data_IF_952023340314
#
_entry.id   IF_952023340314
#
_cell.length_a   1.000
_cell.length_b   1.000
_cell.length_c   1.000
_cell.angle_alpha   90.00
_cell.angle_beta   90.00
_cell.angle_gamma   90.00
#
_symmetry.space_group_name_H-M   'P 1'
#
loop_
_entity.id
_entity.type
_entity.pdbx_description
1 polymer ?
#
# COMPACT_ATOMS: atom_id res chain seq x y z
N UNK A 1 -1.77 3.78 27.44
CA UNK A 1 -1.67 4.90 25.71
C UNK A 1 -3.11 4.57 25.07
N UNK A 2 -4.10 5.56 24.54
CA UNK A 2 -4.84 4.87 23.84
C UNK A 2 -4.63 4.33 22.36
N UNK A 3 -5.47 3.34 22.04
CA UNK A 3 -5.73 2.83 20.47
C UNK A 3 -5.63 3.49 19.16
N UNK A 4 -4.93 3.56 18.29
CA UNK A 4 -4.89 4.65 17.33
C UNK A 4 -5.52 3.85 16.55
N UNK A 5 -6.88 4.34 15.66
CA UNK A 5 -7.50 4.25 14.52
C UNK A 5 -6.73 4.21 13.36
N UNK A 6 -6.82 3.51 12.36
CA UNK A 6 -6.00 2.86 11.29
C UNK A 6 -6.61 4.61 10.06
N UNK A 7 -5.74 5.58 9.76
CA UNK A 7 -6.11 6.44 8.96
C UNK A 7 -6.70 6.53 7.63
N UNK A 8 -6.54 5.37 7.24
CA UNK A 8 -7.53 4.94 6.15
C UNK A 8 -8.86 4.47 6.46
N UNK A 9 -8.72 3.85 7.02
CA UNK A 9 -10.63 3.47 8.01
C UNK A 9 -10.88 4.75 8.06
N UNK A 10 -10.50 5.95 9.24
CA UNK A 10 -11.25 6.89 9.50
C UNK A 10 -10.91 8.14 8.44
N UNK A 11 -10.89 7.96 7.38
CA UNK A 11 -11.53 8.96 6.02
C UNK A 11 -11.91 8.06 5.10
N UNK A 12 -12.51 6.62 5.13
CA UNK A 12 -13.05 6.40 4.18
C UNK A 12 -14.11 6.85 3.78
N UNK A 13 -14.87 7.24 2.84
CA UNK A 13 -16.44 8.28 2.37
C UNK A 13 -15.87 9.21 2.73
N UNK A 14 -14.83 9.90 3.20
CA UNK A 14 -14.42 11.09 2.80
C UNK A 14 -13.17 11.61 2.06
N UNK A 15 -12.73 11.22 2.11
CA UNK A 15 -11.49 11.44 1.56
C UNK A 15 -10.66 10.01 0.79
N UNK A 16 -10.73 8.92 1.42
CA UNK A 16 -10.33 8.07 0.70
C UNK A 16 -11.76 6.86 0.14
N UNK A 17 -11.57 5.98 -0.46
CA UNK A 17 -12.30 5.06 -1.02
C UNK A 17 -11.72 3.61 -0.61
N UNK A 18 -13.08 2.82 -1.03
CA UNK A 18 -12.72 1.18 -0.48
C UNK A 18 -11.62 0.91 -1.68
N UNK A 19 -10.70 -0.27 -1.42
CA UNK A 19 -9.80 -0.86 -2.23
C UNK A 19 -11.03 -1.98 -3.44
N UNK A 20 -12.16 -2.68 -2.57
CA UNK A 20 -13.03 -3.68 -3.64
C UNK A 20 -14.18 -2.62 -3.36
N UNK A 21 -14.75 -2.81 -4.63
CA UNK A 21 -15.95 -1.74 -5.25
C UNK A 21 -16.69 -3.19 -5.84
N UNK A 22 -17.57 -4.06 -4.60
CA UNK A 22 -18.74 -4.40 -5.17
C UNK A 22 -19.88 -4.48 -3.95
N UNK A 23 -20.78 -4.71 -4.71
CA UNK A 23 -22.10 -5.50 -3.62
C UNK A 23 -22.32 -6.60 -3.97
N UNK A 24 -22.54 -7.44 -2.65
CA UNK A 24 -23.27 -8.80 -3.06
C UNK A 24 -24.04 -8.96 -1.30
N UNK A 25 -24.74 -9.78 -2.13
CA UNK A 25 -25.77 -10.64 -0.78
C UNK A 25 -25.23 -11.74 -0.23
N UNK A 26 -25.99 -12.83 -0.57
CA UNK A 26 -25.56 -13.98 0.14
C UNK A 26 -24.54 -14.23 0.00
N UNK A 27 -23.44 -13.87 -0.92
CA UNK A 27 -21.70 -14.43 -1.09
C UNK A 27 -21.22 -13.96 -1.14
N UNK A 28 -21.07 -12.31 0.14
CA UNK A 28 -20.44 -11.80 0.61
C UNK A 28 -18.82 -12.28 1.52
N UNK A 29 -19.39 -13.42 1.87
CA UNK A 29 -17.95 -14.00 2.93
C UNK A 29 -17.10 -14.42 1.88
N UNK A 30 -17.79 -15.16 0.39
CA UNK A 30 -16.99 -15.99 -0.40
C UNK A 30 -16.02 -14.62 -0.95
N UNK A 31 -15.98 -13.41 -1.45
CA UNK A 31 -16.01 -13.05 -2.25
C UNK A 31 -15.04 -11.83 -1.73
N UNK A 32 -15.03 -11.86 -0.02
CA UNK A 32 -13.87 -11.27 0.65
C UNK A 32 -12.91 -12.22 1.09
N UNK A 33 -13.45 -13.32 1.13
CA UNK A 33 -11.79 -14.25 0.79
C UNK A 33 -11.73 -14.55 -0.10
N UNK A 34 -12.25 -14.58 -1.59
CA UNK A 34 -11.42 -14.52 -2.65
C UNK A 34 -10.52 -13.49 -2.86
N UNK A 35 -11.07 -11.79 -2.53
CA UNK A 35 -10.19 -10.70 -2.35
C UNK A 35 -8.82 -10.74 -1.68
N UNK A 36 -9.13 -11.47 -0.60
CA UNK A 36 -7.79 -11.71 0.40
C UNK A 36 -6.73 -12.72 -0.33
N UNK A 37 -7.44 -13.72 -0.72
CA UNK A 37 -6.27 -14.41 -1.29
C UNK A 37 -5.62 -14.11 -2.78
N UNK A 38 -6.47 -13.53 -3.74
CA UNK A 38 -6.08 -12.77 -4.82
C UNK A 38 -4.78 -11.39 -4.54
N UNK A 39 -5.38 -10.39 -3.31
CA UNK A 39 -4.39 -9.87 -3.11
C UNK A 39 -2.65 -10.48 -1.88
N UNK A 40 -3.16 -11.46 -1.38
CA UNK A 40 -1.79 -12.13 -0.85
C UNK A 40 -1.01 -12.56 -1.78
N UNK A 41 -1.98 -13.23 -2.74
CA UNK A 41 -0.97 -14.04 -3.76
C UNK A 41 -0.16 -13.10 -5.04
N UNK A 42 -1.42 -12.18 -5.58
CA UNK A 42 -0.35 -10.70 -6.32
C UNK A 42 0.64 -10.61 -5.51
N UNK A 43 0.67 -9.83 -4.33
CA UNK A 43 1.78 -9.35 -3.31
C UNK A 43 2.43 -10.27 -3.83
N UNK A 44 2.39 -11.29 -3.03
CA UNK A 44 3.78 -12.38 -3.14
C UNK A 44 4.44 -12.48 -4.54
N UNK A 45 3.49 -12.90 -5.56
CA UNK A 45 4.41 -12.79 -7.00
C UNK A 45 4.79 -11.70 -7.64
N UNK A 46 4.50 -10.81 -6.76
CA UNK A 46 4.85 -9.53 -7.62
C UNK A 46 5.42 -8.26 -7.01
N UNK A 47 5.92 -9.07 -5.45
CA UNK A 47 7.20 -8.34 -4.93
C UNK A 47 7.41 -7.25 -5.53
N UNK A 48 8.79 -8.02 -6.25
CA UNK A 48 9.91 -7.32 -7.12
C UNK A 48 9.30 -6.02 -7.61
N UNK A 49 8.19 -5.71 -7.94
CA UNK A 49 7.74 -4.74 -8.82
C UNK A 49 7.17 -3.93 -8.45
N UNK A 50 7.22 -3.64 -6.32
CA UNK A 50 7.04 -2.82 -6.00
C UNK A 50 5.47 -2.47 -5.81
N UNK A 51 4.35 -3.63 -6.05
CA UNK A 51 2.89 -3.22 -5.74
C UNK A 51 2.71 -2.02 -4.44
N UNK A 52 2.03 -0.98 -4.78
CA UNK A 52 1.60 0.18 -3.79
C UNK A 52 0.02 -0.79 -3.17
N UNK A 53 -0.88 -0.73 -4.14
CA UNK A 53 -2.27 -0.94 -3.71
C UNK A 53 -2.69 -1.81 -5.12
N UNK A 54 -3.93 -2.56 -4.58
CA UNK A 54 -4.82 -3.42 -5.65
C UNK A 54 -6.12 -3.15 -5.44
N UNK A 55 -6.88 -2.64 -6.28
CA UNK A 55 -8.01 -2.40 -6.60
C UNK A 55 -8.92 -3.33 -7.19
N UNK A 56 -9.98 -3.52 -6.60
CA UNK A 56 -10.96 -5.02 -6.78
C UNK A 56 -11.90 -4.34 -7.44
N UNK A 57 -12.74 -4.35 -8.60
CA UNK A 57 -14.63 -4.05 -9.02
C UNK A 57 -14.76 -5.69 -9.21
N UNK A 58 -15.81 -5.84 -8.51
CA UNK A 58 -16.28 -7.21 -9.19
C UNK A 58 -18.17 -6.82 -9.64
N UNK A 59 -18.15 -7.34 -10.73
CA UNK A 59 -19.28 -7.74 -11.96
C UNK A 59 -19.68 -8.70 -12.13
N UNK A 60 -20.92 -8.95 -12.44
CA UNK A 60 -21.79 -10.37 -12.55
C UNK A 60 -20.78 -11.26 -13.06
N UNK A 61 -20.19 -10.97 -13.79
CA UNK A 61 -19.31 -12.27 -14.77
C UNK A 61 -18.14 -11.64 -15.02
N UNK A 62 -17.74 -10.59 -14.48
CA UNK A 62 -16.30 -9.94 -14.89
C UNK A 62 -15.71 -9.55 -13.23
N UNK A 63 -14.07 -9.70 -13.58
CA UNK A 63 -13.74 -9.10 -11.84
C UNK A 63 -12.42 -8.41 -12.48
N UNK A 64 -12.50 -7.03 -12.43
CA UNK A 64 -11.23 -5.93 -12.82
C UNK A 64 -10.23 -6.12 -11.99
N UNK A 65 -9.14 -6.30 -12.24
CA UNK A 65 -7.90 -5.52 -10.97
C UNK A 65 -7.15 -4.76 -11.65
N UNK A 66 -6.95 -3.46 -10.51
CA UNK A 66 -6.45 -2.64 -11.04
C UNK A 66 -4.80 -2.84 -9.88
N UNK A 67 -3.92 -3.22 -10.79
CA UNK A 67 -2.57 -3.11 -9.96
C UNK A 67 -2.25 -1.90 -9.65
N UNK A 68 -1.56 -1.26 -9.15
CA UNK A 68 -0.74 -0.16 -8.54
C UNK A 68 0.60 -0.53 -8.36
N UNK A 69 1.71 -0.07 -9.16
CA UNK A 69 3.20 -0.69 -9.47
C UNK A 69 4.29 0.45 -9.87
N UNK A 70 4.74 0.69 -8.41
CA UNK A 70 6.57 1.52 -9.38
C UNK A 70 7.01 0.71 -10.36
N UNK A 71 7.12 -0.02 -11.14
CA UNK A 71 7.57 -0.49 -12.21
C UNK A 71 6.79 -1.90 -13.09
N UNK A 72 6.29 -1.30 -13.63
CA UNK A 72 5.25 -1.99 -14.35
C UNK A 72 5.84 -2.46 -15.53
N UNK A 73 6.82 -2.17 -16.50
CA UNK A 73 7.57 -3.33 -17.35
C UNK A 73 8.03 -4.42 -16.38
N UNK A 74 8.36 -4.87 -15.05
CA UNK A 74 8.25 -5.92 -14.59
C UNK A 74 7.15 -6.85 -14.27
N UNK A 75 6.08 -5.96 -14.38
CA UNK A 75 4.94 -7.08 -13.99
C UNK A 75 4.13 -7.40 -15.91
N UNK A 76 4.64 -6.59 -16.87
CA UNK A 76 4.35 -6.60 -18.23
C UNK A 76 4.91 -7.87 -18.65
N UNK A 77 5.85 -7.78 -18.36
CA UNK A 77 7.35 -8.55 -18.84
C UNK A 77 7.20 -8.51 -20.48
N UNK A 78 8.03 -9.26 -21.03
CA UNK A 78 8.51 -9.59 -22.39
C UNK A 78 7.48 -9.87 -23.35
N UNK A 79 6.89 -9.13 -23.87
CA UNK A 79 5.86 -9.15 -25.07
C UNK A 79 4.32 -9.18 -24.52
N UNK A 80 4.43 -8.96 -23.27
CA UNK A 80 2.91 -9.28 -22.20
C UNK A 80 2.48 -10.81 -21.83
N UNK A 81 3.44 -11.46 -21.96
CA UNK A 81 3.76 -13.30 -21.58
C UNK A 81 3.53 -13.59 -19.75
N UNK A 82 4.07 -12.62 -19.38
CA UNK A 82 3.83 -12.65 -17.64
C UNK A 82 2.47 -11.83 -17.41
N UNK A 83 1.70 -11.44 -17.72
CA UNK A 83 0.47 -10.71 -17.67
C UNK A 83 -0.33 -11.75 -17.62
N UNK A 84 -0.50 -12.18 -19.22
CA UNK A 84 -1.14 -13.61 -19.76
C UNK A 84 -0.78 -14.63 -18.90
N UNK A 85 0.22 -15.17 -18.08
CA UNK A 85 0.20 -15.96 -17.60
C UNK A 85 -0.11 -16.14 -16.42
N UNK A 86 0.06 -14.87 -15.03
CA UNK A 86 -0.76 -13.99 -14.12
C UNK A 86 -2.44 -14.17 -14.46
N UNK A 87 -2.84 -13.93 -15.47
CA UNK A 87 -4.31 -13.75 -15.54
C UNK A 87 -4.87 -15.44 -15.81
N UNK A 88 -4.30 -16.56 -16.24
CA UNK A 88 -4.62 -17.37 -16.62
C UNK A 88 -4.42 -18.56 -14.84
N UNK A 89 -3.30 -18.20 -13.88
CA UNK A 89 -3.32 -18.12 -12.72
C UNK A 89 -4.59 -18.11 -11.67
N UNK A 90 -4.85 -16.56 -12.03
CA UNK A 90 -5.90 -16.43 -11.33
C UNK A 90 -7.44 -16.89 -11.80
N UNK A 91 -7.42 -16.87 -13.07
CA UNK A 91 -8.76 -17.80 -13.73
C UNK A 91 -8.85 -18.75 -13.55
N UNK A 92 -7.74 -19.91 -12.68
CA UNK A 92 -7.86 -21.08 -11.78
C UNK A 92 -7.92 -20.77 -10.42
N UNK A 93 -7.80 -19.73 -10.12
CA UNK A 93 -8.19 -19.51 -8.45
C UNK A 93 -9.41 -19.10 -8.25
N UNK A 94 -9.86 -18.38 -8.95
CA UNK A 94 -11.64 -17.71 -8.80
C UNK A 94 -12.48 -18.98 -9.64
N UNK A 95 -13.54 -18.76 -9.09
CA UNK A 95 -14.62 -19.71 -9.63
C UNK A 95 -15.14 -19.20 -10.98
N UNK A 96 -14.11 -19.66 -12.03
CA UNK A 96 -14.94 -19.21 -13.43
C UNK A 96 -15.70 -18.04 -13.75
N UNK A 97 -15.05 -17.35 -13.32
CA UNK A 97 -14.71 -15.37 -13.44
C UNK A 97 -14.28 -15.08 -14.79
N UNK A 98 -14.74 -14.13 -15.51
CA UNK A 98 -13.56 -13.58 -16.66
C UNK A 98 -12.70 -12.57 -15.57
N UNK A 99 -11.44 -12.80 -16.24
CA UNK A 99 -10.21 -11.86 -15.12
C UNK A 99 -9.81 -10.57 -16.20
N UNK A 100 -9.85 -9.53 -15.71
CA UNK A 100 -9.44 -8.47 -16.45
C UNK A 100 -8.09 -7.81 -15.50
N UNK A 101 -6.94 -7.69 -15.92
CA UNK A 101 -5.89 -6.81 -15.04
C UNK A 101 -5.18 -5.75 -15.28
N UNK A 102 -5.53 -4.91 -15.38
CA UNK A 102 -5.16 -3.34 -15.50
C UNK A 102 -3.76 -2.77 -14.73
N UNK A 103 -2.57 -2.43 -15.48
CA UNK A 103 -1.67 -2.12 -14.48
C UNK A 103 -1.09 -0.44 -14.88
N UNK A 104 -1.80 -0.18 -13.37
CA UNK A 104 -1.46 1.25 -13.27
C UNK A 104 0.39 2.09 -12.77
N UNK A 105 0.94 2.67 -13.10
CA UNK A 105 2.24 3.31 -12.84
C UNK A 105 1.93 4.40 -11.64
N UNK A 106 2.58 4.03 -10.66
CA UNK A 106 3.05 4.95 -9.49
C UNK A 106 3.94 5.97 -9.78
N UNK A 107 3.64 7.02 -10.23
CA UNK A 107 4.42 8.24 -10.87
C UNK A 107 5.73 8.44 -9.90
N UNK A 108 5.15 8.56 -8.83
CA UNK A 108 6.04 8.86 -7.41
C UNK A 108 6.20 8.00 -6.42
N UNK A 109 6.60 6.91 -6.35
CA UNK A 109 6.81 5.91 -5.20
C UNK A 109 7.60 6.27 -4.03
N UNK A 110 8.18 7.41 -4.32
CA UNK A 110 8.67 7.90 -2.44
C UNK A 110 7.62 8.58 -1.91
N UNK A 111 6.79 8.83 -2.29
CA UNK A 111 5.51 9.49 -1.69
C UNK A 111 4.50 8.39 -1.33
N UNK A 112 4.85 7.21 -1.85
CA UNK A 112 3.60 6.47 -1.57
C UNK A 112 4.27 5.37 -0.06
N UNK A 113 3.20 5.75 0.74
CA UNK A 113 3.15 5.18 2.10
C UNK A 113 3.89 3.67 2.17
N UNK A 114 2.95 2.52 1.38
CA UNK A 114 2.89 1.46 1.17
C UNK A 114 4.82 1.14 0.58
N UNK A 115 4.82 1.62 -0.50
CA UNK A 115 6.30 1.53 -1.20
C UNK A 115 7.36 1.66 -0.24
N UNK A 116 7.24 3.29 0.58
CA UNK A 116 8.41 3.54 1.38
C UNK A 116 8.54 2.47 2.69
N UNK A 117 7.76 1.97 3.12
CA UNK A 117 7.57 1.00 4.45
C UNK A 117 8.26 -0.10 3.75
N UNK A 118 8.25 -0.67 2.58
CA UNK A 118 8.74 -1.81 1.94
C UNK A 118 10.47 -1.52 1.97
N UNK A 119 10.90 -0.43 1.36
CA UNK A 119 11.86 -0.01 1.47
C UNK A 119 12.79 0.07 2.46
N UNK A 120 12.44 0.69 3.51
CA UNK A 120 12.46 0.71 4.81
C UNK A 120 13.15 -0.65 5.32
N UNK A 121 11.91 -1.73 5.27
CA UNK A 121 11.95 -3.37 5.62
C UNK A 121 13.00 -3.97 4.84
N UNK A 122 13.21 -3.64 3.64
CA UNK A 122 14.31 -4.02 2.66
C UNK A 122 15.77 -3.81 3.51
N UNK A 123 15.85 -2.37 3.60
CA UNK A 123 16.90 -2.03 4.08
C UNK A 123 17.28 -2.87 5.56
N UNK A 124 16.15 -2.70 6.25
CA UNK A 124 16.96 -3.38 7.68
C UNK A 124 16.98 -5.17 7.59
N UNK A 125 16.15 -5.75 6.64
CA UNK A 125 16.65 -7.19 6.26
C UNK A 125 17.90 -7.04 5.56
N UNK A 126 18.63 -6.41 5.11
CA UNK A 126 20.06 -6.06 4.60
C UNK A 126 20.69 -5.77 5.99
N UNK A 127 20.43 -5.79 6.93
CA UNK A 127 21.33 -5.38 8.03
C UNK A 127 21.40 -4.15 7.78
N UNK A 128 20.93 -2.85 7.88
CA UNK A 128 21.86 -1.55 7.94
C UNK A 128 20.65 -0.91 8.75
N UNK A 129 21.97 -0.16 9.25
CA UNK A 129 20.93 0.53 10.64
C UNK A 129 19.48 1.20 11.00
N UNK A 130 18.66 0.69 11.17
CA UNK A 130 17.02 1.20 11.38
C UNK A 130 17.25 2.69 11.61
N UNK A 131 17.67 3.12 12.24
CA UNK A 131 17.78 4.82 12.48
C UNK A 131 18.19 4.94 10.80
N UNK A 132 19.25 5.03 10.33
CA UNK A 132 19.81 5.38 8.90
C UNK A 132 18.91 5.31 7.81
N UNK A 133 18.04 3.97 8.01
CA UNK A 133 17.12 3.53 7.12
C UNK A 133 15.83 4.53 7.65
N UNK A 134 15.53 4.92 8.17
CA UNK A 134 13.92 5.80 8.70
C UNK A 134 14.66 7.06 7.94
N UNK A 135 15.49 7.58 8.76
CA UNK A 135 16.22 9.23 7.60
C UNK A 135 16.22 9.04 6.75
N UNK A 136 16.76 8.07 5.83
CA UNK A 136 16.54 8.25 4.27
C UNK A 136 15.34 7.92 3.76
N UNK A 137 14.23 7.38 4.39
CA UNK A 137 12.89 7.53 3.95
C UNK A 137 12.39 8.34 4.20
N UNK A 138 12.47 9.16 5.57
CA UNK A 138 11.98 10.63 5.55
C UNK A 138 12.36 11.72 4.64
N UNK A 139 13.78 11.66 4.46
CA UNK A 139 14.34 12.78 3.81
C UNK A 139 14.23 12.29 2.59
N UNK A 140 13.90 11.27 2.10
CA UNK A 140 13.42 11.12 0.47
C UNK A 140 11.84 11.21 0.36
N UNK A 141 10.91 10.70 0.67
CA UNK A 141 9.66 11.14 0.68
C UNK A 141 9.41 12.41 0.62
N UNK A 142 10.30 13.71 1.76
CA UNK A 142 10.49 14.98 1.74
C UNK A 142 10.89 15.72 0.76
N UNK A 143 12.25 14.87 -0.16
CA UNK A 143 12.86 15.35 -0.92
C UNK A 143 11.31 15.47 -2.46
N UNK A 144 10.79 14.64 -2.49
CA UNK A 144 10.08 14.28 -3.78
C UNK A 144 8.61 15.10 -3.63
N UNK A 145 8.07 15.88 -2.14
CA UNK A 145 7.85 16.68 -2.32
C UNK A 145 6.19 16.39 -1.11
N UNK A 146 6.49 15.43 0.13
CA UNK A 146 5.86 14.83 0.70
C UNK A 146 5.69 16.55 1.97
N UNK A 147 4.41 16.77 2.26
CA UNK A 147 4.32 17.45 3.52
C UNK A 147 4.48 17.66 4.67
N UNK A 148 4.32 16.33 4.99
CA UNK A 148 4.91 15.39 6.11
C UNK A 148 4.87 13.89 6.15
N UNK A 149 6.22 13.33 7.04
CA UNK A 149 6.43 12.12 6.92
C UNK A 149 6.53 11.38 8.66
N UNK A 150 5.92 10.55 9.01
CA UNK A 150 6.50 9.77 9.99
C UNK A 150 6.41 8.35 10.21
N UNK A 151 7.73 7.79 10.37
CA UNK A 151 8.22 6.23 10.12
C UNK A 151 8.09 5.75 11.85
N UNK A 152 7.29 4.76 11.73
CA UNK A 152 7.61 3.98 13.14
C UNK A 152 8.13 2.46 12.66
N UNK A 153 9.40 2.60 13.34
CA UNK A 153 9.87 0.89 13.47
C UNK A 153 9.44 0.76 14.84
N UNK A 154 9.23 -0.57 15.08
CA UNK A 154 8.42 -1.68 16.15
C UNK A 154 9.28 -2.96 16.48
N UNK A 155 9.60 -3.45 17.49
CA UNK A 155 10.57 -4.69 17.41
C UNK A 155 11.67 -4.76 18.51
N UNK A 156 12.36 -5.83 17.94
CA UNK A 156 13.92 -6.14 18.67
C UNK A 156 14.87 -5.31 17.48
N UNK A 157 14.87 -3.84 17.73
CA UNK A 157 15.76 -2.99 16.88
C UNK A 157 16.95 -3.27 17.33
N UNK A 158 17.99 -3.26 16.04
CA UNK A 158 19.20 -3.86 16.24
C UNK A 158 19.77 -4.90 16.84
N UNK A 159 18.65 -6.07 16.97
CA UNK A 159 18.86 -7.26 17.57
C UNK A 159 19.01 -7.14 18.77
N UNK A 160 18.31 -6.14 19.63
CA UNK A 160 18.51 -6.08 20.97
C UNK A 160 17.11 -7.06 21.64
N UNK A 161 17.62 -7.35 23.01
CA UNK A 161 16.55 -8.65 23.79
C UNK A 161 15.17 -8.26 24.01
N UNK A 162 15.15 -6.67 24.09
CA UNK A 162 13.92 -6.29 24.99
C UNK A 162 13.57 -5.62 23.59
N UNK A 163 12.40 -5.61 22.95
CA UNK A 163 11.70 -5.19 21.87
C UNK A 163 11.55 -3.37 22.30
N UNK A 164 11.58 -2.48 21.36
CA UNK A 164 11.17 -1.67 21.77
C UNK A 164 10.49 -0.72 20.12
N UNK A 165 10.09 0.71 20.53
CA UNK A 165 9.59 1.50 19.27
C UNK A 165 10.33 2.37 19.24
N UNK A 166 10.74 3.03 18.08
CA UNK A 166 11.41 4.22 17.73
C UNK A 166 10.90 4.68 16.48
N UNK A 167 10.75 6.03 16.42
CA UNK A 167 9.72 6.94 15.43
C UNK A 167 10.82 8.32 15.12
N UNK A 168 10.27 8.18 13.48
CA UNK A 168 11.05 9.46 12.96
C UNK A 168 9.85 10.00 12.70
N UNK A 169 9.83 11.93 12.40
CA UNK A 169 9.24 12.59 12.15
C UNK A 169 8.94 13.70 11.43
N UNK A 170 8.99 14.52 10.13
CA UNK A 170 9.32 15.60 9.35
C UNK A 170 8.22 16.12 9.36
N UNK A 171 7.94 17.61 9.06
CA UNK A 171 7.29 18.27 8.75
C UNK A 171 5.75 17.82 9.53
N UNK A 172 4.34 18.36 8.84
CA UNK A 172 3.38 17.93 10.13
C UNK A 172 2.66 16.85 9.02
N UNK A 173 1.93 15.79 10.40
CA UNK A 173 1.53 14.91 10.11
C UNK A 173 -0.25 14.96 10.68
N UNK A 174 -0.94 15.78 10.36
CA UNK A 174 -2.38 15.75 11.03
C UNK A 174 -2.99 14.39 11.10
N UNK A 175 -2.89 13.68 12.04
CA UNK A 175 -4.09 12.19 11.80
C UNK A 175 -5.11 12.53 12.28
N UNK A 176 -5.60 13.58 13.38
CA UNK A 176 -7.33 14.16 13.78
C UNK A 176 -8.00 14.53 12.52
N UNK A 177 -7.13 15.21 11.43
CA UNK A 177 -7.93 16.13 10.38
C UNK A 177 -8.74 15.28 9.84
N UNK A 178 -9.95 15.13 9.54
CA UNK A 178 -10.42 14.55 8.12
C UNK A 178 -9.97 14.93 6.88
N UNK A 179 -10.15 15.65 6.64
CA UNK A 179 -9.68 16.55 5.36
C UNK A 179 -8.45 16.03 4.66
N UNK A 180 -7.18 15.81 5.91
CA UNK A 180 -6.14 15.64 5.35
C UNK A 180 -5.67 14.46 4.36
N UNK A 181 -5.22 14.32 3.26
CA UNK A 181 -4.82 13.25 2.51
C UNK A 181 -3.81 12.22 3.16
N UNK A 182 -3.85 11.58 4.32
CA UNK A 182 -2.95 10.83 4.96
C UNK A 182 -2.87 9.40 4.27
N UNK A 183 -1.86 8.98 3.51
CA UNK A 183 -1.63 7.69 3.16
C UNK A 183 -0.95 6.54 4.07
N UNK A 184 -0.88 5.66 4.46
CA UNK A 184 -0.58 4.60 5.32
C UNK A 184 -0.03 3.48 5.03
N UNK A 185 1.34 2.96 5.14
CA UNK A 185 1.94 1.91 4.77
C UNK A 185 1.91 0.98 5.86
N UNK A 186 2.19 -0.26 5.91
CA UNK A 186 2.35 -1.33 7.17
C UNK A 186 2.97 -2.59 6.26
N UNK A 187 4.16 -2.97 6.81
CA UNK A 187 5.24 -4.02 6.74
C UNK A 187 5.66 -4.74 7.36
N UNK A 188 5.92 -5.89 7.76
CA UNK A 188 6.91 -6.93 8.28
C UNK A 188 7.97 -6.80 7.53
N UNK A 189 9.82 -6.48 8.39
CA UNK A 189 10.77 -7.15 8.43
C UNK A 189 11.24 -8.23 8.62
N UNK A 190 11.26 -9.17 8.37
CA UNK A 190 11.94 -10.53 8.73
C UNK A 190 13.40 -10.56 8.98
N UNK A 191 13.82 -10.65 10.13
CA UNK A 191 15.05 -10.33 10.92
C UNK A 191 15.13 -11.80 11.16
N UNK A 192 16.85 -11.98 11.18
CA UNK A 192 17.44 -13.06 12.00
C UNK A 192 17.24 -13.29 13.64
N UNK A 193 16.41 -12.14 14.01
CA UNK A 193 16.56 -11.33 15.32
C UNK A 193 14.86 -11.80 15.44
N UNK A 194 13.82 -11.68 14.86
CA UNK A 194 12.63 -11.83 14.56
C UNK A 194 12.04 -10.59 14.02
N UNK A 195 10.92 -10.23 14.26
CA UNK A 195 10.16 -9.71 12.93
C UNK A 195 10.07 -7.80 13.91
N UNK A 196 10.09 -7.03 12.72
CA UNK A 196 10.14 -5.71 13.00
C UNK A 196 9.11 -5.36 12.48
N UNK A 197 8.29 -4.83 12.75
CA UNK A 197 6.52 -3.90 12.35
C UNK A 197 7.35 -2.74 11.45
N UNK A 198 6.97 -1.95 10.30
CA UNK A 198 7.35 -1.14 10.15
C UNK A 198 5.83 0.03 9.52
N UNK A 199 5.60 0.93 9.93
CA UNK A 199 4.25 1.84 9.87
C UNK A 199 5.01 3.20 9.41
N UNK A 200 4.70 3.24 8.45
CA UNK A 200 4.44 4.75 7.97
C UNK A 200 3.50 5.23 7.59
N UNK A 201 3.25 7.20 7.79
CA UNK A 201 2.85 7.58 7.43
C UNK A 201 3.01 9.17 6.32
N UNK A 202 2.49 9.04 5.24
CA UNK A 202 2.63 10.17 4.47
C UNK A 202 1.54 11.18 4.76
N UNK A 203 2.11 12.67 4.41
CA UNK A 203 1.03 13.50 4.64
C UNK A 203 1.04 14.24 3.17
N UNK A 204 -0.09 14.05 2.26
CA UNK A 204 0.06 14.69 0.92
C UNK A 204 -0.71 16.32 0.56
N UNK A 205 -1.39 16.28 1.72
CA UNK A 205 -1.80 17.56 1.38
C UNK A 205 -3.30 17.55 1.97
N UNK A 206 -4.30 18.76 2.06
CA UNK A 206 -5.53 18.58 2.22
C UNK A 206 -6.63 18.67 1.25
N UNK A 207 -7.69 18.46 1.03
CA UNK A 207 -8.68 18.06 -0.01
C UNK A 207 -10.23 18.92 0.54
N UNK A 208 -10.12 19.90 -0.37
CA UNK A 208 -11.21 20.95 -0.09
C UNK A 208 -12.20 20.36 -0.49
N UNK A 209 -13.30 20.67 -0.31
CA UNK A 209 -14.80 20.38 -1.40
C UNK A 209 -14.62 20.44 -3.19
N UNK A 210 -14.39 22.08 -3.13
CA UNK A 210 -14.04 22.49 -4.19
C UNK A 210 -13.25 21.90 -5.29
N UNK A 211 -11.66 21.87 -4.90
CA UNK A 211 -11.05 20.46 -5.41
C UNK A 211 -11.53 18.78 -6.09
N UNK A 212 -12.27 18.73 -4.90
CA UNK A 212 -13.18 17.75 -5.72
C UNK A 212 -14.12 17.99 -6.46
N UNK A 213 -14.86 18.94 -6.96
CA UNK A 213 -15.80 18.97 -7.81
C UNK A 213 -14.76 18.96 -8.99
N UNK A 214 -14.12 20.22 -9.23
CA UNK A 214 -13.04 20.06 -10.29
C UNK A 214 -12.26 19.09 -10.91
N UNK A 215 -11.60 18.26 -9.55
CA UNK A 215 -11.39 16.79 -10.74
C UNK A 215 -12.27 15.84 -10.89
N UNK A 216 -13.75 16.32 -10.70
CA UNK A 216 -14.88 15.18 -11.35
C UNK A 216 -15.04 15.79 -12.42
N UNK A 217 -15.13 17.30 -12.85
CA UNK A 217 -15.46 17.76 -14.14
C UNK A 217 -14.07 17.37 -15.57
N UNK A 218 -13.01 17.13 -14.89
CA UNK A 218 -11.67 16.85 -15.48
C UNK A 218 -11.31 15.30 -16.00
N UNK A 219 -12.43 14.55 -15.51
CA UNK A 219 -11.96 13.24 -15.80
C UNK A 219 -13.56 12.57 -16.81
#
# INVERSE_FOLDING_TARGET
MGQKVNPIGLRLGIVKTWESRWYAGKNYADYILEDYKIRKFLKKKLYHAGISRIEIERSSKRVRLRVFTARPGIVIGKKGAEIAQLKKELEKKMSSQEVTIDIQEVRKPEIDAQLLAENVALQIERRVAFRRAMKRGVTSAMRFGALGVKIICAGRLGGAEMARREWYREGRVPLHTLRADIDYGFIEARTTYGIIGVKVFVFKGEILKKEQLESAVNE
#
